data_IF_108572580895
#
_entry.id   IF_108572580895
#
_cell.length_a   1.000
_cell.length_b   1.000
_cell.length_c   1.000
_cell.angle_alpha   90.00
_cell.angle_beta   90.00
_cell.angle_gamma   90.00
#
_symmetry.space_group_name_H-M   'P 1'
#
loop_
_entity.id
_entity.type
_entity.pdbx_description
1 polymer ?
#
# COMPACT_ATOMS: atom_id res chain seq x y z
N UNK A 1 31.93 11.73 54.72
CA UNK A 1 31.37 9.78 54.08
C UNK A 1 32.03 8.93 54.58
N UNK A 2 30.78 8.12 55.17
CA UNK A 2 31.58 6.93 56.25
C UNK A 2 32.38 5.64 55.19
N UNK A 3 33.64 5.30 55.40
CA UNK A 3 34.27 4.60 54.70
C UNK A 3 33.17 3.15 54.45
N UNK A 4 32.67 2.63 55.57
CA UNK A 4 31.70 1.50 55.90
C UNK A 4 30.65 2.06 54.83
N UNK A 5 30.02 2.84 54.47
CA UNK A 5 28.54 3.10 53.28
C UNK A 5 29.49 2.93 52.17
N UNK A 6 30.36 3.46 51.88
CA UNK A 6 31.23 4.29 50.59
C UNK A 6 31.46 1.93 50.08
N UNK A 7 32.05 1.17 51.12
CA UNK A 7 31.97 -0.28 50.76
C UNK A 7 31.18 -1.24 50.61
N UNK A 8 29.77 -0.73 51.19
CA UNK A 8 28.28 -1.45 50.76
C UNK A 8 28.01 -0.84 49.03
N UNK A 9 28.04 0.18 49.36
CA UNK A 9 27.30 0.79 47.89
C UNK A 9 28.15 -0.01 46.80
N UNK A 10 29.78 -0.04 47.00
CA UNK A 10 30.31 -0.82 45.99
C UNK A 10 29.93 -2.14 46.08
N UNK A 11 29.75 -2.82 46.74
CA UNK A 11 29.41 -4.37 47.41
C UNK A 11 28.43 -4.41 46.16
N UNK A 12 27.11 -3.46 46.19
CA UNK A 12 25.63 -3.62 45.37
C UNK A 12 25.90 -3.42 44.18
N UNK A 13 26.94 -2.85 43.62
CA UNK A 13 27.26 -1.97 42.37
C UNK A 13 27.79 -3.57 41.88
N UNK A 14 28.54 -4.38 42.23
CA UNK A 14 28.83 -5.61 41.95
C UNK A 14 28.24 -6.59 41.57
N UNK A 15 27.37 -6.82 42.56
CA UNK A 15 26.47 -7.83 42.54
C UNK A 15 25.11 -7.60 41.43
N UNK A 16 25.61 -6.47 40.83
CA UNK A 16 24.41 -6.67 39.21
C UNK A 16 24.82 -7.43 38.58
N UNK A 17 24.22 -7.76 37.97
CA UNK A 17 24.61 -9.06 36.97
C UNK A 17 24.10 -8.77 35.76
N UNK A 18 24.90 -8.06 34.83
CA UNK A 18 23.87 -7.50 33.30
C UNK A 18 23.49 -8.23 32.37
N UNK A 19 22.45 -8.62 32.47
CA UNK A 19 21.92 -10.14 31.95
C UNK A 19 21.89 -9.02 30.39
N UNK A 20 22.08 -10.27 29.25
CA UNK A 20 22.02 -9.89 28.18
C UNK A 20 20.98 -10.47 27.32
N UNK A 21 19.75 -9.92 26.55
CA UNK A 21 18.69 -9.97 26.12
C UNK A 21 19.24 -11.34 25.08
N UNK A 22 18.81 -12.54 25.47
CA UNK A 22 18.87 -13.81 24.47
C UNK A 22 18.03 -13.84 23.12
N UNK A 23 18.42 -13.61 21.51
CA UNK A 23 17.90 -13.44 20.41
C UNK A 23 17.67 -15.15 20.13
N UNK A 24 16.33 -15.18 20.07
CA UNK A 24 16.18 -16.99 19.50
C UNK A 24 15.93 -16.46 18.36
N UNK A 25 15.79 -17.82 17.55
CA UNK A 25 15.32 -18.30 16.02
C UNK A 25 13.95 -17.50 15.18
N UNK A 26 13.22 -17.42 16.57
CA UNK A 26 11.44 -17.18 16.45
C UNK A 26 11.82 -15.76 16.85
N UNK A 27 12.45 -15.27 17.43
CA UNK A 27 12.58 -13.73 17.27
C UNK A 27 13.24 -13.07 15.89
N UNK A 28 13.49 -13.83 14.99
CA UNK A 28 13.76 -13.52 13.43
C UNK A 28 13.05 -14.27 12.73
N UNK A 29 12.37 -14.87 12.92
CA UNK A 29 11.24 -15.93 11.85
C UNK A 29 10.34 -14.58 12.06
N UNK A 30 9.55 -14.48 12.94
CA UNK A 30 8.59 -13.67 13.35
C UNK A 30 9.22 -12.02 13.01
N UNK A 31 9.93 -11.54 12.71
CA UNK A 31 10.37 -10.07 12.45
C UNK A 31 10.29 -9.33 13.27
N UNK A 32 10.34 -9.82 14.64
CA UNK A 32 10.22 -9.12 15.89
C UNK A 32 11.51 -7.83 16.05
N UNK A 33 12.48 -7.68 15.56
CA UNK A 33 13.28 -6.87 15.01
C UNK A 33 13.54 -6.23 13.82
N UNK A 34 12.37 -6.35 13.22
CA UNK A 34 12.27 -5.59 11.81
C UNK A 34 11.83 -4.62 12.05
N UNK A 35 12.89 -3.44 11.38
CA UNK A 35 12.50 -1.94 11.10
C UNK A 35 11.04 -1.95 11.05
N UNK A 36 9.88 -1.18 12.00
CA UNK A 36 8.90 -0.43 10.67
C UNK A 36 9.17 0.52 9.86
N UNK A 37 8.42 -0.31 8.75
CA UNK A 37 8.53 1.15 7.91
C UNK A 37 7.32 1.58 7.79
N UNK A 38 7.18 3.06 7.21
CA UNK A 38 5.77 3.20 7.43
C UNK A 38 5.16 2.81 5.74
N UNK A 39 3.84 2.86 5.77
CA UNK A 39 3.21 1.98 4.51
C UNK A 39 3.19 2.85 3.36
N UNK A 40 3.29 2.20 2.41
CA UNK A 40 3.07 2.71 1.01
C UNK A 40 2.61 4.12 0.97
N UNK A 41 3.31 5.05 0.81
CA UNK A 41 2.42 6.40 0.77
C UNK A 41 2.66 7.18 -0.70
N UNK A 42 1.51 7.83 -1.09
CA UNK A 42 2.01 8.43 -2.37
C UNK A 42 1.87 10.06 -1.94
N UNK A 43 2.73 10.68 -2.20
CA UNK A 43 2.71 12.22 -2.22
C UNK A 43 1.32 12.58 -3.31
N UNK A 44 0.40 13.65 -2.89
CA UNK A 44 -0.57 14.59 -3.85
C UNK A 44 0.20 15.72 -4.68
N UNK A 45 -0.36 16.36 -5.57
CA UNK A 45 0.06 17.04 -6.31
C UNK A 45 -0.29 18.72 -5.60
N UNK A 46 -0.71 18.67 -4.82
CA UNK A 46 -0.83 19.64 -3.52
C UNK A 46 0.66 20.13 -2.88
N UNK A 47 1.77 19.24 -2.83
CA UNK A 47 2.76 19.04 -1.73
C UNK A 47 2.44 19.36 -0.55
N UNK A 48 1.82 19.37 -0.54
CA UNK A 48 1.28 19.50 1.07
C UNK A 48 0.85 18.43 1.79
N UNK A 49 0.21 17.27 1.07
CA UNK A 49 -0.52 16.44 1.87
C UNK A 49 -0.05 14.47 1.11
N UNK A 50 -0.20 13.46 2.17
CA UNK A 50 -0.08 12.13 1.40
C UNK A 50 -1.27 11.47 1.96
N UNK A 51 -1.14 10.28 1.05
CA UNK A 51 -2.39 9.27 0.83
C UNK A 51 -1.64 7.65 1.69
N UNK A 52 -2.34 7.49 2.62
CA UNK A 52 -1.87 6.20 2.57
C UNK A 52 -2.91 4.96 2.70
N UNK A 53 -2.71 3.44 2.34
CA UNK A 53 -3.63 2.69 3.03
C UNK A 53 -3.93 2.90 4.82
N UNK A 54 -5.19 2.55 5.27
CA UNK A 54 -5.28 2.32 6.48
C UNK A 54 -4.98 0.92 7.45
N UNK A 55 -4.47 0.88 8.57
CA UNK A 55 -4.16 -0.58 8.99
C UNK A 55 -4.72 -1.26 9.09
N UNK A 56 -6.31 -1.32 8.82
CA UNK A 56 -7.24 -2.39 8.10
C UNK A 56 -7.27 -3.22 6.83
N UNK A 57 -6.36 -2.08 5.98
CA UNK A 57 -6.55 -1.81 4.86
C UNK A 57 -7.64 -1.74 3.90
N UNK A 58 -8.75 -1.39 4.41
CA UNK A 58 -9.99 -1.16 4.05
C UNK A 58 -10.53 0.49 2.93
N UNK A 59 -9.46 1.06 3.51
CA UNK A 59 -9.21 2.91 3.37
C UNK A 59 -7.76 3.05 2.90
N UNK A 60 -8.25 4.20 2.17
CA UNK A 60 -7.38 5.38 1.35
C UNK A 60 -8.02 6.74 2.31
N UNK A 61 -6.70 7.00 3.17
CA UNK A 61 -6.46 8.00 4.06
C UNK A 61 -5.72 9.17 3.48
N UNK A 62 -5.87 10.44 3.73
CA UNK A 62 -5.09 11.19 3.28
C UNK A 62 -4.78 12.00 4.51
N UNK A 63 -3.07 12.91 4.67
CA UNK A 63 -3.02 13.45 5.90
C UNK A 63 -2.37 14.27 5.48
N UNK A 64 -2.01 15.26 6.18
CA UNK A 64 -1.41 16.73 6.05
C UNK A 64 0.27 16.07 6.73
N UNK A 65 0.89 16.23 5.40
CA UNK A 65 2.64 16.19 5.34
C UNK A 65 3.55 16.71 6.50
N UNK A 66 2.89 17.98 7.34
CA UNK A 66 3.70 18.89 8.54
C UNK A 66 3.24 18.38 9.57
N UNK A 67 2.09 18.14 10.04
CA UNK A 67 1.66 17.98 11.31
C UNK A 67 0.67 16.18 11.56
N UNK A 68 1.16 15.62 10.08
CA UNK A 68 0.45 14.44 10.06
C UNK A 68 -1.12 14.20 10.70
N UNK A 69 -1.87 15.30 10.72
CA UNK A 69 -3.32 15.06 10.95
C UNK A 69 -4.04 14.26 9.72
N UNK A 70 -4.67 13.11 9.81
CA UNK A 70 -5.95 12.96 8.91
C UNK A 70 -6.57 13.83 8.53
N UNK A 71 -7.09 14.39 7.61
CA UNK A 71 -7.30 15.44 6.59
C UNK A 71 -8.87 14.75 5.82
N UNK A 72 -8.61 13.63 5.23
CA UNK A 72 -10.19 12.86 4.98
C UNK A 72 -9.41 11.75 4.72
N UNK A 73 -10.68 11.12 4.34
CA UNK A 73 -10.81 9.67 3.60
C UNK A 73 -11.04 9.46 2.12
N UNK A 74 -9.95 9.16 1.06
CA UNK A 74 -10.34 9.28 -0.03
C UNK A 74 -11.42 7.94 -0.65
N UNK A 75 -11.13 7.08 0.40
CA UNK A 75 -12.02 5.68 -0.26
C UNK A 75 -12.36 5.18 0.55
N UNK A 76 -13.26 4.29 0.97
CA UNK A 76 -13.56 3.11 1.72
C UNK A 76 -14.30 2.12 0.79
N UNK A 77 -13.40 1.05 0.54
CA UNK A 77 -13.89 0.12 -0.30
C UNK A 77 -15.26 -0.88 -0.03
N UNK A 78 -15.33 -1.38 1.13
CA UNK A 78 -16.45 -1.63 1.50
C UNK A 78 -17.72 -0.77 1.67
N UNK A 79 -18.09 0.40 1.37
CA UNK A 79 -18.69 1.52 1.36
C UNK A 79 -18.80 2.44 -0.61
N UNK A 80 -18.25 1.31 -1.60
CA UNK A 80 -18.26 1.92 -2.48
C UNK A 80 -19.25 1.57 -3.54
N UNK A 81 -20.19 1.92 -4.23
CA UNK A 81 -20.82 1.80 -5.49
C UNK A 81 -20.47 0.97 -6.43
N UNK A 82 -21.18 -0.16 -7.00
CA UNK A 82 -21.15 -1.18 -8.36
C UNK A 82 -20.48 -2.49 -7.83
N UNK A 83 -19.17 -1.69 -6.92
CA UNK A 83 -18.44 -3.21 -6.57
C UNK A 83 -17.65 -3.19 -5.25
N UNK A 84 -17.68 -3.92 -4.50
CA UNK A 84 -16.43 -3.91 -3.08
C UNK A 84 -15.41 -4.63 -3.15
N UNK A 85 -14.13 -4.37 -2.47
CA UNK A 85 -12.98 -4.87 -2.08
C UNK A 85 -12.86 -5.65 -0.73
N UNK A 86 -12.12 -6.38 -0.46
CA UNK A 86 -11.92 -7.16 1.01
C UNK A 86 -10.87 -6.83 1.31
N UNK A 87 -9.86 -5.66 0.68
CA UNK A 87 -8.98 -5.34 0.99
C UNK A 87 -7.85 -4.55 -0.14
N UNK A 88 -6.87 -3.42 0.75
CA UNK A 88 -5.95 -2.64 -0.64
C UNK A 88 -4.82 -2.76 -0.48
N UNK A 89 -4.12 -3.68 -1.61
CA UNK A 89 -2.79 -4.04 -1.69
C UNK A 89 -1.60 -2.92 -2.09
N UNK A 90 -2.61 -2.47 -2.55
CA UNK A 90 -1.85 -1.10 -3.16
C UNK A 90 -3.20 -0.13 -4.17
N UNK A 91 -2.52 1.07 -4.87
CA UNK A 91 -3.19 2.10 -4.74
C UNK A 91 -2.18 3.29 -5.87
N UNK A 92 -2.52 3.84 -6.76
CA UNK A 92 -2.09 4.54 -7.83
C UNK A 92 -2.96 5.55 -8.43
N UNK A 93 -2.81 6.78 -8.04
CA UNK A 93 -3.51 7.90 -8.78
C UNK A 93 -3.28 8.33 -10.79
N UNK A 94 -4.45 8.38 -11.18
CA UNK A 94 -4.31 9.26 -12.22
C UNK A 94 -3.67 10.59 -12.22
N UNK A 95 -3.39 10.93 -13.26
CA UNK A 95 -2.53 12.58 -13.50
C UNK A 95 -3.68 13.46 -12.53
N UNK A 96 -4.69 13.64 -12.71
CA UNK A 96 -5.51 14.28 -12.16
C UNK A 96 -6.28 13.76 -10.76
N UNK A 97 -5.83 12.86 -10.21
CA UNK A 97 -6.31 12.29 -9.10
C UNK A 97 -7.46 12.12 -8.92
N UNK A 98 -8.67 12.28 -9.95
CA UNK A 98 -10.02 11.79 -9.72
C UNK A 98 -10.23 10.47 -10.22
N UNK A 99 -9.70 9.99 -10.26
CA UNK A 99 -9.75 8.44 -10.34
C UNK A 99 -8.25 7.58 -10.07
N UNK A 100 -8.77 6.48 -9.03
CA UNK A 100 -7.38 5.59 -8.49
C UNK A 100 -7.48 4.21 -8.93
N UNK A 101 -6.26 3.65 -9.44
CA UNK A 101 -6.22 2.02 -9.56
C UNK A 101 -5.80 1.70 -8.24
N UNK A 102 -6.82 0.97 -7.76
CA UNK A 102 -6.53 -0.30 -6.94
C UNK A 102 -6.36 -1.60 -6.68
N UNK A 103 -5.84 -2.47 -5.96
CA UNK A 103 -5.42 -3.94 -6.67
C UNK A 103 -5.48 -4.36 -4.82
N UNK A 104 -5.89 -5.69 -5.34
CA UNK A 104 -5.60 -7.28 -4.47
C UNK A 104 -5.35 -8.16 -4.72
N UNK A 105 -4.72 -9.35 -4.41
CA UNK A 105 -4.23 -10.37 -4.83
C UNK A 105 -3.32 -10.43 -5.10
N UNK A 106 -2.54 -9.67 -5.16
CA UNK A 106 -1.17 -9.92 -5.90
C UNK A 106 0.03 -11.41 -5.80
N UNK A 107 -0.14 -11.37 -6.93
CA UNK A 107 0.74 -12.84 -6.64
C UNK A 107 2.49 -12.76 -7.33
N UNK A 108 3.46 -12.11 -6.58
CA UNK A 108 4.80 -12.06 -7.28
C UNK A 108 5.47 -13.00 -7.96
N UNK A 109 5.77 -12.50 -9.65
CA UNK A 109 6.22 -13.70 -10.15
C UNK A 109 8.02 -13.46 -10.23
N UNK A 110 8.22 -12.33 -10.00
CA UNK A 110 9.98 -12.08 -9.88
C UNK A 110 9.87 -11.16 -8.59
N UNK A 111 11.00 -10.15 -8.33
CA UNK A 111 11.41 -9.43 -7.07
C UNK A 111 10.42 -7.65 -7.39
N UNK A 112 10.18 -7.94 -9.05
CA UNK A 112 9.03 -6.53 -8.89
C UNK A 112 7.66 -6.91 -9.72
N UNK A 113 7.57 -7.46 -10.50
CA UNK A 113 6.79 -8.22 -11.08
C UNK A 113 5.92 -9.00 -10.55
N UNK A 114 4.68 -8.90 -10.74
CA UNK A 114 3.47 -9.40 -9.96
C UNK A 114 1.79 -9.13 -11.08
N UNK A 115 1.10 -10.26 -10.84
CA UNK A 115 0.02 -10.35 -10.99
C UNK A 115 -0.98 -9.79 -10.21
N UNK A 116 -2.08 -8.61 -10.37
CA UNK A 116 -2.83 -8.10 -9.43
C UNK A 116 -4.43 -8.56 -10.34
N UNK A 117 -5.65 -8.43 -9.34
CA UNK A 117 -6.91 -7.99 -9.82
C UNK A 117 -6.98 -6.61 -9.16
N UNK A 118 -6.88 -5.33 -10.73
CA UNK A 118 -7.09 -4.44 -10.20
C UNK A 118 -8.49 -3.66 -10.89
N UNK A 119 -8.82 -2.60 -10.09
CA UNK A 119 -10.14 -2.29 -9.80
C UNK A 119 -9.66 -0.54 -10.55
N UNK A 120 -10.82 0.15 -11.43
CA UNK A 120 -10.49 1.70 -11.36
C UNK A 120 -11.93 2.05 -10.48
N UNK A 121 -11.48 2.98 -9.19
CA UNK A 121 -11.89 3.94 -8.81
C UNK A 121 -12.41 5.02 -8.99
N UNK A 122 -13.68 5.51 -9.21
CA UNK A 122 -14.11 6.72 -9.85
C UNK A 122 -14.52 7.54 -8.59
N UNK A 123 -13.60 8.82 -8.06
CA UNK A 123 -13.63 9.70 -6.94
C UNK A 123 -15.62 10.33 -6.34
N UNK A 124 -15.79 11.16 -7.86
CA UNK A 124 -16.51 11.58 -7.52
C UNK A 124 -17.88 10.63 -7.53
N UNK A 125 -18.33 10.01 -8.29
CA UNK A 125 -19.06 9.40 -8.14
C UNK A 125 -19.08 8.25 -7.27
N UNK A 126 -18.28 7.96 -7.00
CA UNK A 126 -17.98 6.69 -5.26
C UNK A 126 -18.22 5.41 -6.09
N UNK A 127 -17.59 4.96 -7.42
CA UNK A 127 -18.33 4.05 -8.38
C UNK A 127 -17.01 3.32 -8.39
N UNK A 128 -16.90 1.95 -8.36
CA UNK A 128 -15.56 1.30 -8.04
C UNK A 128 -15.65 -0.21 -9.01
N UNK A 129 -15.25 -0.40 -10.01
CA UNK A 129 -15.35 -1.12 -11.23
C UNK A 129 -14.01 -2.11 -11.54
N UNK A 130 -13.89 -3.10 -12.05
CA UNK A 130 -12.53 -4.39 -11.91
C UNK A 130 -12.31 -3.55 -13.59
N UNK A 131 -10.85 -3.28 -13.34
CA UNK A 131 -10.36 -3.06 -14.71
C UNK A 131 -10.68 -4.05 -16.11
N UNK A 132 -10.44 -5.12 -15.76
CA UNK A 132 -11.42 -6.09 -16.72
C UNK A 132 -11.47 -7.54 -15.91
N UNK A 133 -12.51 -8.27 -16.84
CA UNK A 133 -13.36 -9.51 -15.97
C UNK A 133 -12.38 -10.49 -16.71
N UNK A 134 -11.79 -10.43 -17.76
CA UNK A 134 -11.17 -11.58 -17.83
C UNK A 134 -9.69 -11.82 -17.53
N UNK A 135 -10.07 -12.01 -15.76
CA UNK A 135 -8.88 -12.63 -14.63
C UNK A 135 -8.04 -10.88 -14.77
N UNK A 136 -6.99 -11.78 -13.54
CA UNK A 136 -5.37 -10.67 -13.38
C UNK A 136 -4.55 -9.94 -14.39
N UNK A 137 -4.51 -8.62 -14.53
CA UNK A 137 -3.37 -8.00 -15.19
C UNK A 137 -2.09 -7.79 -14.43
N UNK A 138 -1.25 -7.15 -15.31
CA UNK A 138 0.56 -6.67 -14.78
C UNK A 138 0.30 -5.32 -15.26
N UNK A 139 1.55 -4.92 -15.13
CA UNK A 139 2.19 -3.46 -15.89
C UNK A 139 0.96 -2.42 -16.28
N UNK A 140 0.21 -2.31 -15.04
CA UNK A 140 -1.10 -1.22 -15.08
C UNK A 140 -0.55 -0.22 -15.41
N UNK A 141 -0.94 0.44 -15.57
CA UNK A 141 -1.12 2.29 -16.27
C UNK A 141 -2.17 3.05 -16.60
N UNK A 142 -2.20 4.06 -16.40
CA UNK A 142 -3.08 5.34 -16.83
C UNK A 142 -2.59 5.75 -18.03
N UNK A 143 -3.43 6.03 -18.93
CA UNK A 143 -3.19 7.30 -19.90
C UNK A 143 -3.19 8.85 -19.15
N UNK A 144 -2.51 9.95 -20.19
CA UNK A 144 -1.73 10.84 -19.03
C UNK A 144 -3.02 12.00 -19.19
N UNK A 145 -4.41 11.43 -19.77
CA UNK A 145 -5.46 12.46 -19.74
C UNK A 145 -6.51 11.91 -18.72
N UNK A 146 -6.15 10.25 -18.75
CA UNK A 146 -7.05 9.44 -17.25
C UNK A 146 -7.95 8.51 -18.14
N UNK A 147 -8.40 8.88 -19.52
CA UNK A 147 -9.42 8.01 -19.93
C UNK A 147 -9.29 6.38 -20.51
N UNK A 148 -8.00 6.06 -20.26
CA UNK A 148 -7.59 4.94 -20.64
C UNK A 148 -6.89 4.23 -19.77
N UNK A 149 -6.78 2.94 -19.65
CA UNK A 149 -5.69 2.17 -19.03
C UNK A 149 -4.94 1.24 -19.55
N UNK A 150 -3.71 1.30 -19.53
CA UNK A 150 -3.55 0.05 -20.34
C UNK A 150 -2.53 -1.10 -19.35
N UNK A 151 -2.61 -2.21 -19.69
CA UNK A 151 -1.86 -3.42 -18.89
C UNK A 151 -1.94 -4.33 -19.99
N UNK A 152 -0.96 -5.25 -19.58
CA UNK A 152 -0.79 -6.48 -19.86
C UNK A 152 -1.14 -8.11 -19.52
N UNK A 153 -1.45 -8.72 -20.04
CA UNK A 153 -2.09 -10.30 -19.49
C UNK A 153 -2.25 -11.46 -20.70
N UNK A 154 -1.32 -12.35 -20.29
CA UNK A 154 -1.24 -13.59 -21.17
C UNK A 154 0.14 -12.76 -22.47
N UNK A 155 1.00 -12.08 -21.40
CA UNK A 155 2.06 -11.56 -22.57
C UNK A 155 1.34 -10.38 -23.09
N UNK A 156 0.05 -10.61 -23.82
CA UNK A 156 -0.40 -9.35 -24.61
C UNK A 156 -0.66 -8.10 -23.77
N UNK A 157 -0.60 -6.71 -24.80
CA UNK A 157 -1.30 -5.64 -24.19
C UNK A 157 -2.46 -5.18 -25.05
N UNK A 158 -3.33 -4.74 -23.96
CA UNK A 158 -4.45 -4.48 -23.46
C UNK A 158 -4.60 -2.86 -23.20
N UNK A 159 -5.69 -2.44 -24.00
CA UNK A 159 -6.37 -0.55 -23.36
C UNK A 159 -7.63 -0.96 -22.97
N UNK A 160 -7.92 -0.60 -22.02
CA UNK A 160 -9.25 -0.15 -21.50
C UNK A 160 -9.81 1.08 -21.57
N UNK A 161 -10.74 1.51 -22.61
CA UNK A 161 -11.30 2.78 -22.67
C UNK A 161 -12.18 2.87 -21.27
N UNK A 162 -12.37 3.93 -20.96
CA UNK A 162 -13.32 4.14 -19.36
C UNK A 162 -14.71 4.45 -20.11
N UNK A 163 -14.59 5.25 -20.47
CA UNK A 163 -15.68 6.28 -21.05
C UNK A 163 -16.74 5.14 -22.06
N UNK A 164 -16.38 4.66 -22.32
CA UNK A 164 -16.98 3.13 -23.12
C UNK A 164 -16.73 1.75 -22.81
N UNK A 165 -16.45 1.59 -21.18
CA UNK A 165 -15.86 0.31 -21.08
C UNK A 165 -15.17 -0.30 -21.98
N UNK A 166 -15.02 -0.59 -22.74
CA UNK A 166 -14.50 -1.46 -23.88
C UNK A 166 -13.16 -1.51 -23.43
N UNK A 167 -12.55 -3.11 -23.72
CA UNK A 167 -11.09 -3.60 -23.73
C UNK A 167 -10.94 -4.01 -24.92
N UNK A 168 -9.74 -3.44 -25.72
CA UNK A 168 -9.00 -3.64 -27.22
C UNK A 168 -7.84 -3.98 -26.57
N UNK A 169 -7.29 -5.70 -27.54
CA UNK A 169 -6.09 -6.02 -27.50
C UNK A 169 -5.19 -5.26 -28.78
N UNK A 170 -3.83 -4.67 -28.13
CA UNK A 170 -3.16 -4.24 -28.65
C UNK A 170 -2.05 -4.91 -29.77
N UNK A 171 -1.57 -6.25 -28.70
CA UNK A 171 -1.12 -7.60 -29.81
C UNK A 171 -1.69 -8.74 -29.38
N UNK A 172 -1.32 -9.81 -30.06
CA UNK A 172 -1.85 -10.74 -29.96
C UNK A 172 -0.76 -12.15 -30.12
N UNK A 173 0.27 -12.03 -30.14
CA UNK A 173 1.61 -12.69 -30.13
C UNK A 173 1.95 -13.20 -29.28
N UNK A 174 1.80 -12.50 -28.05
CA UNK A 174 2.48 -12.97 -26.71
C UNK A 174 4.08 -12.70 -26.50
#
# INVERSE_FOLDING_TARGET
MNKKLFGFICLIICAMTIQAQDISLNDIIEKKYAAKSMAVSNMMKDGSSYVAISEDGLRLLRYELKSGQLLDTIVNVEKTREHQMKHIEGFCFNEQENQILLWNNAKPVYRRSFYADYYVYNRRHNILEPLSENGAQRDVCFSPDGRMVAFARDNNLFIKKLDFKTEVAVTKDG
#
